data_IF_712313055648
#
_entry.id   IF_712313055648
#
_cell.length_a   1.000
_cell.length_b   1.000
_cell.length_c   1.000
_cell.angle_alpha   90.00
_cell.angle_beta   90.00
_cell.angle_gamma   90.00
#
_symmetry.space_group_name_H-M   'P 1'
#
loop_
_entity.id
_entity.type
_entity.pdbx_description
1 polymer ?
#
# COMPACT_ATOMS: atom_id res chain seq x y z
N UNK A 1 -3.97 -6.58 -16.28
CA UNK A 1 -3.23 -5.28 -15.18
C UNK A 1 -1.54 -5.48 -15.16
N UNK A 2 -1.11 -5.09 -15.45
CA UNK A 2 0.42 -5.29 -15.56
C UNK A 2 0.60 -5.82 -14.06
N UNK A 3 1.11 -6.56 -13.62
CA UNK A 3 1.76 -6.30 -12.21
C UNK A 3 2.56 -5.98 -11.79
N UNK A 4 2.15 -5.00 -10.59
CA UNK A 4 2.85 -4.05 -10.07
C UNK A 4 4.18 -4.20 -9.80
N UNK A 5 5.28 -3.68 -9.62
CA UNK A 5 6.04 -3.84 -9.20
C UNK A 5 6.60 -3.73 -7.41
N UNK A 6 7.20 -4.16 -6.47
CA UNK A 6 7.24 -4.81 -5.27
C UNK A 6 7.84 -3.13 -4.79
N UNK A 7 8.89 -3.03 -5.72
CA UNK A 7 10.11 -1.54 -5.36
C UNK A 7 9.66 -0.37 -5.66
N UNK A 8 8.29 -0.29 -7.10
CA UNK A 8 7.78 0.83 -7.26
C UNK A 8 6.74 1.16 -6.16
N UNK A 9 5.95 -0.34 -5.43
CA UNK A 9 4.70 0.17 -4.53
C UNK A 9 5.63 0.81 -3.42
N UNK A 10 6.84 0.32 -2.93
CA UNK A 10 7.67 1.18 -1.24
C UNK A 10 8.17 2.62 -2.19
N UNK A 11 8.57 2.43 -2.71
CA UNK A 11 8.40 4.02 -3.58
C UNK A 11 7.32 5.23 -3.12
N UNK A 12 6.39 4.36 -3.76
CA UNK A 12 4.86 5.22 -4.02
C UNK A 12 4.18 5.77 -2.43
N UNK A 13 4.36 4.85 -1.48
CA UNK A 13 4.58 4.48 -0.17
C UNK A 13 5.45 5.65 0.52
N UNK A 14 6.17 5.70 0.08
CA UNK A 14 7.30 6.99 0.85
C UNK A 14 7.26 8.28 -0.24
N UNK A 15 6.23 8.49 -0.97
CA UNK A 15 6.17 9.54 -1.76
C UNK A 15 6.99 10.00 -2.91
N UNK A 16 7.73 8.63 -3.37
CA UNK A 16 8.71 8.48 -4.14
C UNK A 16 8.14 8.45 -5.55
N UNK A 17 9.23 9.30 -6.86
CA UNK A 17 8.68 8.72 -8.25
C UNK A 17 8.70 6.78 -8.60
N UNK A 18 7.39 6.71 -8.88
CA UNK A 18 7.39 5.12 -9.37
C UNK A 18 7.63 4.86 -11.23
N UNK A 19 8.32 4.29 -11.75
CA UNK A 19 8.61 3.60 -12.99
C UNK A 19 7.08 3.94 -13.89
N UNK A 20 6.00 2.72 -12.89
CA UNK A 20 5.03 2.91 -13.45
C UNK A 20 3.95 3.51 -13.05
N UNK A 21 2.80 3.00 -13.83
CA UNK A 21 1.33 4.30 -13.65
C UNK A 21 0.63 3.22 -12.94
N UNK A 22 1.56 3.21 -11.02
CA UNK A 22 0.50 2.31 -10.27
C UNK A 22 -0.22 3.71 -9.80
N UNK A 23 0.49 4.86 -9.43
CA UNK A 23 -0.14 5.72 -8.47
C UNK A 23 -1.07 6.82 -8.82
N UNK A 24 -2.16 7.60 -8.36
CA UNK A 24 -3.32 8.42 -8.60
C UNK A 24 -2.66 9.92 -8.34
N UNK A 25 -2.44 10.39 -9.61
CA UNK A 25 -2.20 12.00 -9.05
C UNK A 25 -2.47 13.21 -8.04
N UNK A 26 -4.19 12.71 -7.93
CA UNK A 26 -4.96 13.18 -7.57
C UNK A 26 -5.03 12.99 -5.45
N UNK A 27 -3.88 12.03 -5.26
CA UNK A 27 -3.94 11.38 -3.82
C UNK A 27 -2.38 11.57 -3.24
N UNK A 28 -2.07 11.48 -1.78
CA UNK A 28 -1.13 12.01 -1.31
C UNK A 28 -0.60 10.54 -1.38
N UNK A 29 0.04 10.13 -1.62
CA UNK A 29 0.67 8.59 -1.30
C UNK A 29 1.55 8.39 -0.06
N UNK A 30 2.62 9.56 -0.06
CA UNK A 30 3.03 9.05 1.18
C UNK A 30 2.21 8.76 2.11
N UNK A 31 2.89 7.82 3.43
CA UNK A 31 2.46 7.09 4.09
C UNK A 31 3.03 7.75 5.32
N UNK A 32 1.79 8.04 6.55
CA UNK A 32 2.68 8.79 7.81
C UNK A 32 2.72 7.58 8.39
N UNK A 33 4.01 7.87 9.35
CA UNK A 33 4.97 6.81 10.39
C UNK A 33 3.66 5.81 10.92
N UNK A 34 2.72 6.31 11.21
CA UNK A 34 1.61 5.51 11.59
C UNK A 34 1.29 4.36 10.84
N UNK A 35 0.64 4.81 9.71
CA UNK A 35 0.30 4.44 8.52
C UNK A 35 1.44 3.19 7.83
N UNK A 36 2.80 3.66 7.69
CA UNK A 36 3.41 2.89 7.85
C UNK A 36 3.98 1.47 8.48
N UNK A 37 3.87 1.96 9.76
CA UNK A 37 3.68 0.22 10.99
C UNK A 37 2.68 -0.31 10.19
N UNK A 38 1.45 -0.27 10.27
CA UNK A 38 0.43 -0.69 9.82
C UNK A 38 0.87 -1.68 8.74
N UNK A 39 1.31 -0.79 7.60
CA UNK A 39 1.59 -1.46 6.36
C UNK A 39 3.08 -2.46 6.42
N UNK A 40 3.72 -2.36 7.29
CA UNK A 40 4.76 -3.36 7.73
C UNK A 40 4.16 -4.63 8.17
N UNK A 41 3.28 -3.68 9.34
CA UNK A 41 2.73 -5.63 9.97
C UNK A 41 1.73 -5.63 9.07
N UNK A 42 1.48 -5.70 8.28
CA UNK A 42 0.78 -6.18 7.10
C UNK A 42 1.08 -7.06 6.29
N UNK A 43 2.99 -6.31 6.13
CA UNK A 43 3.52 -7.47 5.03
C UNK A 43 3.95 -8.60 5.82
N UNK A 44 4.27 -8.32 6.93
CA UNK A 44 4.24 -9.15 8.10
C UNK A 44 3.20 -10.87 8.23
N UNK A 45 2.22 -10.21 8.21
CA UNK A 45 1.47 -10.72 8.95
C UNK A 45 0.24 -11.81 8.13
N UNK A 46 0.41 -10.59 6.60
CA UNK A 46 -0.56 -11.34 5.70
C UNK A 46 -1.96 -10.39 5.39
N UNK A 47 -2.24 -9.59 6.43
CA UNK A 47 -3.56 -8.52 6.63
C UNK A 47 -3.79 -7.65 6.68
N UNK A 48 -3.81 -6.16 6.47
CA UNK A 48 -4.29 -4.80 6.90
C UNK A 48 -5.18 -4.88 8.30
N UNK A 49 -4.62 -4.80 9.15
CA UNK A 49 -5.82 -4.47 10.11
C UNK A 49 -5.88 -2.98 9.88
N UNK A 50 -7.11 -2.75 9.57
CA UNK A 50 -7.86 -1.71 9.73
C UNK A 50 -8.40 -0.74 11.16
N UNK A 51 -7.77 0.29 11.78
CA UNK A 51 -8.36 1.04 13.00
C UNK A 51 -9.80 1.40 12.85
N UNK A 52 -10.95 1.45 13.61
CA UNK A 52 -11.91 1.65 13.61
C UNK A 52 -11.90 2.57 13.45
N UNK A 53 -10.93 3.94 13.50
CA UNK A 53 -11.47 5.44 12.80
C UNK A 53 -10.27 5.65 12.23
N UNK A 54 -10.65 6.37 11.02
CA UNK A 54 -9.48 7.58 10.34
C UNK A 54 -8.68 7.16 8.99
N UNK A 55 -8.44 5.87 9.09
CA UNK A 55 -7.56 5.44 8.64
C UNK A 55 -7.56 5.56 6.90
N UNK A 56 -6.82 6.29 5.91
CA UNK A 56 -6.75 7.06 4.44
C UNK A 56 -7.11 5.94 3.38
N UNK A 57 -7.75 5.88 2.58
CA UNK A 57 -8.06 4.88 1.44
C UNK A 57 -6.75 4.56 0.87
N UNK A 58 -5.89 5.58 0.62
CA UNK A 58 -4.37 5.54 0.05
C UNK A 58 -3.83 4.18 0.81
N UNK A 59 -3.64 3.92 2.15
CA UNK A 59 -3.09 2.62 2.95
C UNK A 59 -3.39 1.57 2.35
N UNK A 60 -4.65 1.56 2.68
CA UNK A 60 -5.92 0.00 1.69
C UNK A 60 -5.08 0.00 -0.18
N UNK A 61 -5.63 1.22 -0.59
CA UNK A 61 -5.03 0.87 -1.97
C UNK A 61 -3.64 0.29 -1.87
N UNK A 62 -2.22 1.13 -1.46
CA UNK A 62 -1.15 0.71 -1.43
C UNK A 62 -0.67 -0.57 -0.71
N UNK A 63 -1.86 -1.48 0.49
CA UNK A 63 -1.39 -2.89 0.37
C UNK A 63 -2.43 -3.66 -0.88
N UNK A 64 -3.26 -3.27 -1.13
CA UNK A 64 -4.04 -3.71 -2.27
C UNK A 64 -3.25 -4.24 -3.56
N UNK A 65 -1.97 -3.03 -3.70
CA UNK A 65 -1.01 -3.41 -5.03
C UNK A 65 -0.09 -3.77 -4.49
N UNK A 66 0.50 -3.98 -2.95
CA UNK A 66 1.33 -4.98 -2.60
C UNK A 66 0.82 -6.35 -2.47
N UNK A 67 -0.26 -6.57 -2.14
CA UNK A 67 -1.13 -7.93 -2.52
C UNK A 67 -0.78 -8.40 -3.53
N UNK A 68 -1.33 -7.51 -4.93
CA UNK A 68 -1.18 -7.96 -6.25
C UNK A 68 0.04 -8.32 -6.77
N UNK A 69 1.16 -7.61 -6.19
CA UNK A 69 2.56 -7.99 -6.43
C UNK A 69 3.16 -8.94 -6.27
N UNK A 70 2.61 -9.19 -4.64
CA UNK A 70 2.96 -10.78 -4.15
C UNK A 70 2.19 -11.78 -4.57
N UNK A 71 1.06 -11.98 -5.54
CA UNK A 71 0.36 -12.83 -5.96
C UNK A 71 -0.37 -13.05 -4.69
N UNK A 72 -0.69 -12.45 -3.85
CA UNK A 72 -1.09 -12.66 -2.18
C UNK A 72 -2.79 -12.26 -2.45
N UNK A 73 -3.40 -13.06 -1.58
CA UNK A 73 -5.55 -12.47 -1.20
C UNK A 73 -4.92 -11.10 -0.41
N UNK A 74 -5.68 -10.00 -0.83
CA UNK A 74 -5.76 -9.11 -0.15
C UNK A 74 -6.78 -9.34 1.03
N UNK A 75 -6.49 -9.02 1.88
CA UNK A 75 -7.56 -9.40 3.15
C UNK A 75 -7.06 -7.98 4.08
N UNK A 76 -8.64 -7.46 4.73
CA UNK A 76 -8.70 -6.67 5.64
C UNK A 76 -9.46 -6.88 6.58
N UNK A 77 -8.88 -6.63 7.93
CA UNK A 77 -9.38 -7.04 9.37
C UNK A 77 -9.57 -5.62 10.13
#
# INVERSE_FOLDING_TARGET
MPKPDKNDIERLSRGESTRGKIGNRGVGHRLTQKERILFEAAKRQGFLKIPVKGIRKNVINIYRLWCQAEERIFITR
#
